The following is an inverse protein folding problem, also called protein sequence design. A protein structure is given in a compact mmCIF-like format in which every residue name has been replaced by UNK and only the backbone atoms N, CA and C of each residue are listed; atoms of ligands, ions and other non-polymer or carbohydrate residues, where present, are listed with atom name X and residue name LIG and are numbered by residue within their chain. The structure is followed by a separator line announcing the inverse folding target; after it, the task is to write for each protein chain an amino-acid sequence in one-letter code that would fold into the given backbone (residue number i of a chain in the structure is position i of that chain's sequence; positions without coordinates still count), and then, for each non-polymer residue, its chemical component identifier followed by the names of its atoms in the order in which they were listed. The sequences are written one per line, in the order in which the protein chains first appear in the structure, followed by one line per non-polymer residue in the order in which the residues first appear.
data_IF_831720117409
#
_entry.id   IF_831720117409
#
_cell.length_a   1.000
_cell.length_b   1.000
_cell.length_c   1.000
_cell.angle_alpha   90.00
_cell.angle_beta   90.00
_cell.angle_gamma   90.00
#
_symmetry.space_group_name_H-M   'P 1'
#
loop_
_entity.id
_entity.type
_entity.pdbx_description
1 polymer ?
#
# COMPACT_ATOMS: atom_id res chain seq x y z
N UNK A 1 -7.78 -51.99 15.18
CA UNK A 1 -8.05 -51.16 16.01
C UNK A 1 -7.52 -49.64 15.63
N UNK A 2 -7.58 -49.60 14.20
CA UNK A 2 -6.99 -48.35 13.12
C UNK A 2 -7.81 -47.94 12.47
N UNK A 3 -8.83 -46.37 13.47
CA UNK A 3 -8.94 -45.32 12.09
C UNK A 3 -9.45 -44.17 12.80
N UNK A 4 -8.16 -43.27 13.09
CA UNK A 4 -8.33 -42.25 13.70
C UNK A 4 -7.06 -41.34 13.68
N UNK A 5 -6.11 -41.52 12.43
CA UNK A 5 -5.43 -40.14 11.47
C UNK A 5 -5.61 -39.93 10.48
N UNK A 6 -6.86 -39.49 10.01
CA UNK A 6 -7.06 -38.40 8.73
C UNK A 6 -7.73 -37.44 8.66
N UNK A 7 -8.23 -37.43 9.82
CA UNK A 7 -9.53 -36.21 9.80
C UNK A 7 -9.13 -34.86 10.49
N UNK A 8 -7.26 -34.26 10.85
CA UNK A 8 -7.08 -33.63 11.58
C UNK A 8 -6.42 -32.17 10.61
N UNK A 9 -6.04 -33.14 9.46
CA UNK A 9 -5.16 -32.41 8.43
C UNK A 9 -5.66 -31.56 7.87
N UNK A 10 -7.04 -32.03 7.36
CA UNK A 10 -8.30 -30.51 6.78
C UNK A 10 -8.60 -29.58 7.51
N UNK A 11 -8.55 -29.60 9.05
CA UNK A 11 -9.51 -28.35 9.89
C UNK A 11 -8.17 -27.42 9.93
N UNK A 12 -6.87 -27.79 9.83
CA UNK A 12 -5.82 -26.71 9.81
C UNK A 12 -5.51 -26.22 8.76
N UNK A 13 -5.67 -26.27 7.62
CA UNK A 13 -5.62 -26.04 6.22
C UNK A 13 -6.43 -24.86 5.99
N UNK A 14 -8.15 -24.90 6.88
CA UNK A 14 -9.00 -23.81 6.80
C UNK A 14 -8.81 -22.74 7.74
N UNK A 15 -8.04 -22.99 8.64
CA UNK A 15 -7.91 -21.74 9.80
C UNK A 15 -6.76 -20.85 8.75
N UNK A 16 -6.24 -21.31 7.85
CA UNK A 16 -5.30 -20.38 7.21
C UNK A 16 -5.57 -19.33 6.17
N UNK A 17 -6.68 -19.43 5.78
CA UNK A 17 -7.40 -18.67 4.56
C UNK A 17 -8.37 -17.39 5.33
N UNK A 18 -8.49 -17.19 6.17
CA UNK A 18 -9.10 -15.78 7.04
C UNK A 18 -8.40 -14.90 7.74
N UNK A 19 -7.46 -14.64 7.54
CA UNK A 19 -6.53 -13.47 7.46
C UNK A 19 -6.35 -12.61 6.52
N UNK A 20 -7.67 -12.36 5.91
CA UNK A 20 -7.62 -11.31 5.76
C UNK A 20 -7.65 -9.89 6.50
N UNK A 21 -6.59 -9.42 7.06
CA UNK A 21 -6.14 -8.66 7.38
C UNK A 21 -6.76 -7.67 6.80
N UNK A 22 -7.93 -7.16 6.91
CA UNK A 22 -8.46 -5.80 6.69
C UNK A 22 -7.25 -4.36 6.75
N UNK A 23 -6.50 -4.18 6.22
CA UNK A 23 -5.69 -2.85 6.41
C UNK A 23 -6.61 -1.47 6.53
N UNK A 24 -7.37 -1.38 7.05
CA UNK A 24 -8.16 0.25 7.63
C UNK A 24 -7.19 1.37 8.18
N UNK A 25 -6.92 2.29 7.98
CA UNK A 25 -6.39 3.47 8.28
C UNK A 25 -6.47 3.74 9.52
N UNK A 26 -7.05 2.86 10.30
CA UNK A 26 -7.82 3.63 11.45
C UNK A 26 -9.39 4.52 11.24
N UNK A 27 -9.67 4.21 10.25
CA UNK A 27 -11.45 4.51 9.91
C UNK A 27 -12.37 4.06 10.36
N UNK A 28 -12.28 4.37 11.99
CA UNK A 28 -13.63 3.35 12.65
C UNK A 28 -14.81 4.58 12.96
N UNK A 29 -14.66 5.94 12.42
CA UNK A 29 -16.08 6.99 13.14
C UNK A 29 -15.34 8.01 12.05
N UNK A 30 -16.69 8.96 11.96
CA UNK A 30 -17.53 9.36 10.93
C UNK A 30 -16.69 10.75 10.21
N UNK A 31 -15.53 10.57 11.05
CA UNK A 31 -14.62 11.89 10.84
C UNK A 31 -13.26 11.51 10.14
N UNK A 32 -13.16 10.74 10.08
CA UNK A 32 -11.50 10.13 8.85
C UNK A 32 -10.59 10.97 9.07
N UNK A 33 -9.34 10.79 9.74
CA UNK A 33 -7.79 11.39 9.34
C UNK A 33 -7.85 11.89 7.64
N UNK A 34 -8.01 12.96 7.16
CA UNK A 34 -7.50 13.38 6.06
C UNK A 34 -6.05 12.78 5.36
N UNK A 35 -5.12 13.41 6.55
CA UNK A 35 -3.55 12.49 6.67
C UNK A 35 -3.46 11.11 6.49
N UNK A 36 -4.12 10.30 6.69
CA UNK A 36 -3.97 8.94 6.96
C UNK A 36 -4.27 8.25 5.68
N UNK A 37 -3.31 7.70 4.83
CA UNK A 37 -3.04 7.11 3.55
C UNK A 37 -2.16 5.92 3.17
N UNK A 38 -2.20 5.27 2.21
CA UNK A 38 -1.09 4.02 2.58
C UNK A 38 -0.64 3.92 1.00
N UNK A 39 0.60 3.42 0.78
CA UNK A 39 1.45 3.24 0.24
C UNK A 39 1.42 1.40 -0.31
N UNK A 40 1.44 1.09 -1.32
CA UNK A 40 0.80 -0.20 -1.59
C UNK A 40 2.08 -0.45 -2.77
N UNK A 41 3.03 -1.02 -2.56
CA UNK A 41 4.07 -2.09 -3.37
C UNK A 41 3.77 -3.07 -3.99
N UNK A 42 3.24 -3.54 -5.27
CA UNK A 42 2.46 -4.39 -6.35
C UNK A 42 4.25 -5.50 -7.14
N UNK A 43 4.79 -4.34 -7.16
CA UNK A 43 6.47 -4.58 -7.72
C UNK A 43 7.19 -5.92 -7.01
N UNK A 44 7.89 -6.36 -7.45
CA UNK A 44 9.31 -7.13 -6.98
C UNK A 44 10.60 -6.59 -6.76
N UNK A 45 10.43 -4.86 -7.04
CA UNK A 45 11.49 -4.24 -6.33
C UNK A 45 11.36 -3.44 -5.01
N UNK A 46 12.14 -2.78 -4.03
CA UNK A 46 12.00 -2.15 -3.68
C UNK A 46 11.06 -1.02 -4.15
N UNK A 47 10.94 0.10 -3.46
CA UNK A 47 10.40 1.44 -3.78
C UNK A 47 10.75 2.91 -2.82
N UNK A 48 11.67 3.31 -3.38
CA UNK A 48 11.76 4.23 -2.88
C UNK A 48 10.40 6.26 -3.05
N UNK A 49 9.44 6.31 -2.87
CA UNK A 49 8.80 7.47 -2.87
C UNK A 49 9.03 8.71 -2.20
N UNK A 50 9.38 9.34 -2.61
CA UNK A 50 9.60 10.75 -2.58
C UNK A 50 8.38 11.81 -3.03
N UNK A 51 8.12 12.52 -2.19
CA UNK A 51 6.88 13.36 -1.84
C UNK A 51 7.59 14.66 -1.92
N UNK A 52 8.06 15.17 -2.85
CA UNK A 52 9.39 16.31 -2.87
C UNK A 52 9.31 17.21 -1.49
N UNK A 53 10.07 17.14 -0.97
CA UNK A 53 10.47 18.47 -0.41
C UNK A 53 9.95 18.24 1.53
N UNK A 54 8.99 16.78 1.58
CA UNK A 54 8.04 16.69 2.51
C UNK A 54 8.61 15.56 3.32
N UNK A 55 8.40 14.04 2.47
CA UNK A 55 9.07 13.00 2.88
C UNK A 55 9.56 12.03 1.69
N UNK A 56 9.90 10.91 2.65
CA UNK A 56 10.89 10.04 1.70
C UNK A 56 10.45 8.78 2.27
N UNK A 57 9.51 8.00 1.55
CA UNK A 57 9.04 6.70 1.71
C UNK A 57 9.58 5.56 1.58
N UNK A 58 10.49 4.58 2.31
CA UNK A 58 10.69 3.68 1.39
C UNK A 58 10.16 2.28 1.78
N UNK A 59 9.19 1.78 0.91
CA UNK A 59 8.13 0.21 0.43
C UNK A 59 9.06 -1.00 -0.02
N UNK A 60 9.18 -1.97 0.75
CA UNK A 60 9.82 -3.05 0.36
C UNK A 60 8.83 -3.96 -0.49
N UNK A 61 9.47 -4.53 -1.60
CA UNK A 61 8.75 -5.30 -2.19
C UNK A 61 7.72 -5.85 -2.54
N UNK A 62 6.62 -6.58 -2.67
CA UNK A 62 5.37 -6.45 -2.54
C UNK A 62 4.33 -6.84 -0.78
N UNK A 63 5.01 -4.94 -0.25
CA UNK A 63 4.85 -4.88 0.64
C UNK A 63 3.27 -3.98 0.96
N UNK A 64 2.78 -3.24 1.60
CA UNK A 64 1.90 -2.30 2.10
C UNK A 64 2.47 -1.74 3.39
N UNK A 65 2.72 -0.45 3.33
CA UNK A 65 3.16 1.19 4.67
C UNK A 65 1.99 1.59 4.56
N UNK A 66 1.76 2.09 5.93
CA UNK A 66 0.82 3.32 6.22
C UNK A 66 1.50 4.38 6.63
N UNK A 67 0.95 5.79 5.89
CA UNK A 67 1.76 6.75 5.80
C UNK A 67 0.46 8.25 6.22
N UNK A 68 1.27 8.73 7.28
CA UNK A 68 0.26 9.73 7.98
C UNK A 68 1.07 11.33 8.28
N UNK A 69 2.17 11.70 7.34
CA UNK A 69 3.06 12.48 7.76
C UNK A 69 2.59 13.78 6.62
N UNK A 70 1.67 13.31 5.42
CA UNK A 70 1.35 14.54 4.22
C UNK A 70 -0.24 14.79 5.08
N UNK A 71 -0.31 16.57 4.78
CA UNK A 71 -0.60 17.34 5.60
C UNK A 71 -2.24 17.82 4.34
N UNK A 72 -3.25 17.77 5.16
CA UNK A 72 -4.48 17.97 4.37
C UNK A 72 -4.41 19.44 3.57
N UNK A 73 -5.63 19.39 2.47
CA UNK A 73 -5.44 20.10 1.78
C UNK A 73 -4.24 20.59 0.88
N UNK A 74 -3.17 20.01 0.60
CA UNK A 74 -1.99 19.93 0.04
C UNK A 74 -1.15 19.21 -0.67
N UNK A 75 -1.37 19.61 -2.46
CA UNK A 75 -0.42 19.13 -3.40
C UNK A 75 0.82 18.76 -3.25
N UNK A 76 1.50 17.36 -3.63
CA UNK A 76 2.56 16.72 -3.55
C UNK A 76 2.67 16.55 -4.84
N UNK A 77 3.97 17.02 -5.19
CA UNK A 77 4.73 16.31 -6.29
C UNK A 77 5.18 14.69 -5.95
N UNK A 78 4.88 13.56 -6.91
CA UNK A 78 5.39 12.55 -5.87
C UNK A 78 6.56 11.83 -6.95
N UNK A 79 7.78 11.11 -7.36
CA UNK A 79 8.45 10.98 -7.46
C UNK A 79 8.50 9.31 -6.74
N UNK A 80 8.58 8.31 -7.80
CA UNK A 80 8.75 6.90 -7.46
C UNK A 80 9.78 6.50 -7.66
N UNK A 81 10.90 5.44 -7.29
CA UNK A 81 12.30 5.72 -7.73
C UNK A 81 12.28 3.96 -7.49
N UNK A 82 12.09 2.62 -8.20
CA UNK A 82 12.19 1.59 -7.73
C UNK A 82 14.14 1.11 -7.79
N UNK A 83 13.89 0.21 -6.86
CA UNK A 83 15.44 0.15 -6.87
C UNK A 83 15.92 -1.15 -6.00
N UNK A 84 17.04 -2.63 -6.92
CA UNK A 84 16.83 -3.34 -6.99
C UNK A 84 17.49 -3.35 -5.31
N UNK A 85 18.22 -4.88 -4.93
CA UNK A 85 18.43 -5.75 -3.58
C UNK A 85 19.62 -4.77 -2.99
N UNK A 86 20.57 -4.35 -4.24
CA UNK A 86 21.63 -3.33 -3.66
C UNK A 86 21.58 -1.58 -3.44
N UNK A 87 19.85 -1.63 -3.70
CA UNK A 87 19.19 -0.11 -3.42
C UNK A 87 19.56 0.67 -4.64
N UNK A 88 20.39 0.22 -5.68
CA UNK A 88 20.03 0.80 -7.25
C UNK A 88 18.83 0.76 -8.13
N UNK A 89 19.26 2.80 -8.68
CA UNK A 89 17.81 2.54 -9.38
C UNK A 89 17.80 1.92 -10.31
N UNK A 90 16.44 1.10 -10.53
CA UNK A 90 16.62 0.15 -11.87
C UNK A 90 15.48 0.91 -12.70
N UNK A 91 14.47 1.75 -11.93
CA UNK A 91 13.58 3.02 -12.90
C UNK A 91 13.19 4.08 -11.86
N UNK A 92 13.25 5.09 -12.55
CA UNK A 92 12.35 6.18 -12.07
C UNK A 92 10.92 6.40 -12.92
N UNK A 93 9.78 6.52 -12.25
CA UNK A 93 8.28 6.69 -12.79
C UNK A 93 8.39 8.27 -13.04
N UNK A 94 7.49 8.67 -14.17
CA UNK A 94 7.40 9.95 -14.21
C UNK A 94 6.78 10.41 -12.59
N UNK A 95 6.92 11.98 -12.50
CA UNK A 95 6.14 12.77 -11.75
C UNK A 95 5.07 12.87 -11.69
N UNK A 96 4.33 12.24 -10.26
CA UNK A 96 2.95 12.24 -10.33
C UNK A 96 2.77 13.31 -9.45
N UNK A 97 1.41 14.33 -9.69
CA UNK A 97 0.59 15.16 -8.32
C UNK A 97 -0.17 14.37 -7.31
N UNK A 98 -0.37 13.97 -6.39
CA UNK A 98 -1.00 13.68 -5.14
C UNK A 98 -1.57 14.63 -4.63
N UNK A 99 -2.93 14.98 -4.36
CA UNK A 99 -3.36 16.36 -3.50
C UNK A 99 -4.08 15.04 -2.48
N UNK A 100 -4.08 15.74 -1.47
CA UNK A 100 -4.22 15.19 -0.47
C UNK A 100 -5.50 15.73 0.15
N UNK A 101 -6.74 15.79 0.34
CA UNK A 101 -8.09 15.89 0.70
C UNK A 101 -8.20 16.41 2.08
N UNK A 102 -9.04 17.48 1.89
CA UNK A 102 -9.40 18.26 3.90
C UNK A 102 -10.49 17.34 4.36
N UNK A 103 -11.24 16.53 3.30
CA UNK A 103 -12.54 15.40 3.80
C UNK A 103 -11.73 14.12 3.89
N UNK A 104 -11.64 13.33 4.90
CA UNK A 104 -11.34 11.73 4.36
C UNK A 104 -12.71 11.27 3.46
N UNK A 105 -12.43 11.15 2.30
CA UNK A 105 -13.17 9.90 1.82
C UNK A 105 -12.49 8.86 1.84
N UNK A 106 -13.19 7.63 2.49
CA UNK A 106 -12.87 6.02 2.29
C UNK A 106 -12.65 5.95 0.71
N UNK A 107 -11.19 6.11 0.84
CA UNK A 107 -10.44 5.59 -0.75
C UNK A 107 -10.22 3.90 -0.60
N UNK A 108 -10.70 3.05 -1.38
CA UNK A 108 -10.79 1.43 -1.46
C UNK A 108 -9.52 1.22 -2.56
N UNK A 109 -8.52 0.71 -2.12
CA UNK A 109 -7.37 -0.28 -2.57
C UNK A 109 -7.88 -1.65 -2.46
N UNK A 110 -8.05 -2.52 -3.74
CA UNK A 110 -8.33 -3.83 -3.72
C UNK A 110 -9.60 -4.27 -2.34
N UNK A 111 -10.68 -3.62 -2.53
CA UNK A 111 -11.44 -4.06 -1.76
C UNK A 111 -11.84 -4.34 -0.67
N UNK A 112 -10.31 -4.41 -0.01
CA UNK A 112 -9.88 -4.39 1.56
C UNK A 112 -9.25 -4.01 2.21
N UNK A 113 -8.78 -2.55 1.74
CA UNK A 113 -8.26 -1.71 2.42
C UNK A 113 -8.46 -0.21 1.68
N UNK A 114 -8.95 0.73 3.09
CA UNK A 114 -10.06 1.94 3.20
C UNK A 114 -9.24 3.25 4.07
N UNK A 115 -8.82 3.97 3.78
CA UNK A 115 -7.64 5.36 4.14
C UNK A 115 -8.02 6.45 2.46
N UNK A 116 -8.05 7.61 3.37
CA UNK A 116 -8.46 8.39 3.20
C UNK A 116 -7.38 9.15 1.60
N UNK A 117 -6.29 8.57 1.14
CA UNK A 117 -5.70 8.72 0.07
C UNK A 117 -4.76 7.14 0.04
N UNK A 118 -4.56 6.98 -1.22
CA UNK A 118 -3.54 5.82 -1.87
C UNK A 118 -2.54 6.03 -2.70
N UNK A 119 -1.45 5.63 -2.59
CA UNK A 119 -0.44 5.27 -3.69
C UNK A 119 -0.68 3.76 -4.36
N UNK A 120 -0.93 3.17 -5.32
CA UNK A 120 0.07 1.97 -5.85
C UNK A 120 0.91 1.79 -7.03
N UNK A 121 1.77 1.09 -6.44
CA UNK A 121 2.94 0.98 -7.92
C UNK A 121 2.44 -0.56 -8.20
N UNK A 122 2.56 -0.77 -9.34
CA UNK A 122 2.31 -2.27 -10.01
C UNK A 122 2.79 -2.38 -11.40
N UNK A 123 3.49 -3.84 -11.43
CA UNK A 123 3.94 -4.48 -12.56
C UNK A 123 5.08 -5.42 -12.05
N UNK A 124 5.14 -6.32 -12.67
CA UNK A 124 6.26 -7.17 -12.30
C UNK A 124 7.42 -7.30 -13.00
N UNK A 125 7.54 -6.72 -14.34
CA UNK A 125 8.77 -6.25 -15.27
C UNK A 125 7.97 -5.18 -15.94
N UNK A 126 9.09 -4.41 -16.58
CA UNK A 126 8.77 -2.89 -17.39
C UNK A 126 7.54 -3.35 -18.13
N UNK A 127 6.87 -2.54 -18.63
CA UNK A 127 6.18 -1.28 -17.71
C UNK A 127 5.91 -1.02 -16.66
N UNK A 128 6.24 -0.14 -15.53
CA UNK A 128 5.44 -0.13 -14.71
C UNK A 128 4.62 0.90 -14.82
N UNK A 129 3.64 1.14 -13.63
CA UNK A 129 2.54 1.98 -13.46
C UNK A 129 2.76 2.62 -12.00
N UNK A 130 1.94 3.80 -11.81
CA UNK A 130 1.39 4.17 -10.40
C UNK A 130 0.26 4.97 -10.48
N UNK A 131 -0.41 4.20 -9.74
CA UNK A 131 -1.91 4.70 -9.51
C UNK A 131 -1.95 5.44 -8.01
N UNK A 132 -2.88 6.71 -8.18
CA UNK A 132 -3.26 7.31 -6.68
C UNK A 132 -4.50 7.33 -6.75
N UNK A 133 -5.14 7.77 -5.60
CA UNK A 133 -6.74 7.86 -5.53
C UNK A 133 -6.42 8.92 -4.03
N UNK A 134 -7.57 9.88 -3.44
CA UNK A 134 -7.81 10.75 -2.45
C UNK A 134 -9.11 11.12 -2.94
#
# INVERSE_FOLDING_TARGET
MKKHIVTQCLLSLMLLSLSLFMISCGDDDDDGDPREGLIDNQTPYNIRVNFMGAKISEVPAQEIVRENALERGTTYQVQVTLVDATGAAVTILPIHSLYIDRSADDNRLNNTTTCSWYLSVVGDTAPFSLTSGS
#
